data_IF_644095021279
#
_entry.id   IF_644095021279
#
_cell.length_a   1.000
_cell.length_b   1.000
_cell.length_c   1.000
_cell.angle_alpha   90.00
_cell.angle_beta   90.00
_cell.angle_gamma   90.00
#
_symmetry.space_group_name_H-M   'P 1'
#
loop_
_entity.id
_entity.type
_entity.pdbx_description
1 polymer ?
#
# COMPACT_ATOMS: atom_id res chain seq x y z
N UNK A 1 4.33 10.67 3.83
CA UNK A 1 5.04 9.63 4.81
C UNK A 1 5.69 8.58 4.22
N UNK A 2 6.48 8.31 4.30
CA UNK A 2 7.65 6.97 4.35
C UNK A 2 6.77 5.97 5.08
N UNK A 3 6.02 4.56 4.72
CA UNK A 3 5.95 3.68 6.09
C UNK A 3 7.54 2.89 5.31
N UNK A 4 7.97 2.67 6.59
CA UNK A 4 8.92 1.57 6.62
C UNK A 4 8.75 0.14 7.73
N UNK A 5 9.22 -1.16 7.35
CA UNK A 5 9.12 -2.24 7.81
C UNK A 5 10.73 -2.43 8.84
N UNK A 6 10.44 -2.48 10.04
CA UNK A 6 11.93 -3.01 10.63
C UNK A 6 11.96 -4.23 11.02
N UNK A 7 12.91 -5.01 10.01
CA UNK A 7 13.07 -6.74 10.25
C UNK A 7 14.29 -6.38 11.00
N UNK A 8 14.63 -7.52 11.80
CA UNK A 8 15.35 -7.56 12.71
C UNK A 8 16.50 -9.26 12.37
N UNK A 9 17.39 -9.22 12.00
CA UNK A 9 17.98 -10.75 11.62
C UNK A 9 17.83 -11.48 13.27
N UNK A 10 17.55 -12.79 12.87
CA UNK A 10 17.22 -13.40 14.22
C UNK A 10 18.65 -13.90 14.79
N UNK A 11 19.74 -14.16 13.95
CA UNK A 11 21.72 -14.43 14.24
C UNK A 11 22.63 -13.42 14.88
N UNK A 12 22.33 -12.30 14.02
CA UNK A 12 22.90 -11.57 13.83
C UNK A 12 22.75 -10.06 14.54
N UNK A 13 21.12 -9.77 15.28
CA UNK A 13 20.88 -9.01 15.54
C UNK A 13 20.43 -7.32 14.61
N UNK A 14 20.87 -7.40 13.67
CA UNK A 14 20.84 -6.35 12.42
C UNK A 14 19.65 -6.08 12.33
N UNK A 15 19.19 -4.77 12.34
CA UNK A 15 18.33 -4.08 11.88
C UNK A 15 18.22 -3.54 10.44
N UNK A 16 17.35 -3.87 9.51
CA UNK A 16 17.07 -3.78 8.05
C UNK A 16 15.74 -2.75 8.14
N UNK A 17 15.70 -1.52 7.56
CA UNK A 17 14.66 -1.34 7.72
C UNK A 17 14.31 -1.37 6.39
N UNK A 18 12.86 -1.93 5.54
CA UNK A 18 12.80 -1.94 4.27
C UNK A 18 11.69 -0.26 3.88
N UNK A 19 11.96 0.29 3.23
CA UNK A 19 11.06 1.45 2.97
C UNK A 19 9.82 0.69 1.68
N UNK A 20 8.76 0.39 2.13
CA UNK A 20 7.66 -0.16 1.86
C UNK A 20 7.09 1.51 0.94
N UNK A 21 6.80 0.93 -0.39
CA UNK A 21 6.51 2.34 -1.23
C UNK A 21 4.59 1.32 -1.26
N UNK A 22 3.89 2.48 -1.03
CA UNK A 22 2.91 2.34 -0.99
C UNK A 22 2.16 2.37 -2.75
N UNK A 23 1.50 0.50 -2.93
CA UNK A 23 0.96 0.57 -3.94
C UNK A 23 -0.45 0.48 -4.16
N UNK A 24 -1.32 1.85 -4.65
CA UNK A 24 -2.85 1.60 -4.82
C UNK A 24 -3.12 1.38 -6.43
N UNK A 25 -3.58 0.08 -6.60
CA UNK A 25 -4.49 -0.41 -7.58
C UNK A 25 -5.50 -0.45 -7.55
N UNK A 26 -6.53 0.22 -8.55
CA UNK A 26 -7.97 0.38 -9.32
C UNK A 26 -8.30 -0.41 -10.00
N UNK A 27 -9.25 -1.48 -9.79
CA UNK A 27 -9.76 -1.84 -11.14
C UNK A 27 -11.11 -1.83 -11.08
N UNK A 28 -12.18 -1.41 -12.13
CA UNK A 28 -13.20 -1.14 -11.69
C UNK A 28 -13.69 -0.94 -10.34
N UNK A 29 -14.85 -1.42 -9.53
CA UNK A 29 -14.65 -1.28 -8.24
C UNK A 29 -13.82 -2.19 -7.04
N UNK A 30 -12.78 -2.59 -7.64
CA UNK A 30 -11.88 -3.04 -6.26
C UNK A 30 -10.39 -2.30 -6.53
N UNK A 31 -9.89 -2.35 -5.33
CA UNK A 31 -9.23 -1.42 -4.63
C UNK A 31 -8.20 -2.38 -4.02
N UNK A 32 -7.06 -2.59 -4.44
CA UNK A 32 -5.55 -3.48 -3.74
C UNK A 32 -4.80 -2.22 -3.60
N UNK A 33 -4.92 -2.39 -2.30
CA UNK A 33 -3.36 -1.80 -1.43
C UNK A 33 -2.66 -2.63 -0.99
N UNK A 34 -1.06 -2.45 -1.65
CA UNK A 34 -0.28 -3.19 -0.90
C UNK A 34 0.91 -2.42 -0.39
N UNK A 35 0.87 -2.52 0.94
CA UNK A 35 2.32 -2.30 1.71
C UNK A 35 3.31 -2.74 2.20
N UNK A 36 3.99 -3.05 1.86
CA UNK A 36 5.62 -3.96 2.54
C UNK A 36 5.09 -5.13 1.85
N UNK A 37 4.52 -5.93 2.89
CA UNK A 37 4.28 -7.43 2.60
C UNK A 37 3.21 -7.55 2.97
N UNK A 38 1.97 -6.88 3.39
CA UNK A 38 0.33 -7.19 2.97
C UNK A 38 -0.05 -6.61 1.93
N UNK A 39 -0.70 -7.44 1.56
CA UNK A 39 -2.00 -6.90 0.27
C UNK A 39 -3.12 -7.01 0.78
N UNK A 40 -4.03 -5.92 0.80
CA UNK A 40 -5.59 -6.13 1.00
C UNK A 40 -6.81 -5.65 -0.08
N UNK A 41 -7.22 -6.51 -0.48
CA UNK A 41 -8.15 -5.83 -1.64
C UNK A 41 -10.00 -5.60 -0.48
N UNK A 42 -10.12 -4.37 -1.29
CA UNK A 42 -11.82 -3.92 -0.98
C UNK A 42 -12.41 -3.69 -1.91
N UNK A 43 -13.58 -3.85 -1.84
CA UNK A 43 -14.44 -3.66 -3.15
C UNK A 43 -15.23 -2.65 -2.40
N UNK A 44 -15.39 -1.69 -3.48
CA UNK A 44 -15.86 -0.54 -3.05
C UNK A 44 -17.41 -0.34 -4.23
N UNK A 45 -18.33 0.68 -3.79
CA UNK A 45 -19.58 0.99 -4.76
C UNK A 45 -19.06 2.17 -5.81
N UNK A 46 -17.85 2.50 -5.23
CA UNK A 46 -17.63 4.07 -6.04
C UNK A 46 -16.94 3.42 -7.51
N UNK A 47 -17.01 4.07 -8.64
CA UNK A 47 -15.96 3.96 -9.63
C UNK A 47 -14.33 4.30 -9.91
N UNK A 48 -13.28 3.65 -10.54
CA UNK A 48 -12.46 4.03 -11.08
C UNK A 48 -12.26 5.71 -11.01
N UNK A 49 -13.02 6.28 -12.01
CA UNK A 49 -13.16 7.55 -12.23
C UNK A 49 -13.49 8.63 -11.06
N UNK A 50 -14.09 8.13 -10.19
CA UNK A 50 -14.46 8.98 -9.03
C UNK A 50 -13.60 8.75 -7.72
N UNK A 51 -12.49 7.94 -7.97
CA UNK A 51 -11.87 7.28 -7.06
C UNK A 51 -10.53 8.05 -7.73
N UNK A 52 -10.08 7.88 -8.96
CA UNK A 52 -9.06 9.06 -9.67
C UNK A 52 -9.19 10.69 -9.01
N UNK A 53 -10.91 10.83 -9.71
CA UNK A 53 -11.04 12.33 -9.02
C UNK A 53 -10.75 12.41 -7.48
N UNK A 54 -11.28 12.05 -6.77
CA UNK A 54 -10.57 12.12 -4.94
C UNK A 54 -8.98 12.13 -4.73
N UNK A 55 -8.35 11.56 -5.35
CA UNK A 55 -6.76 11.30 -5.26
C UNK A 55 -6.26 12.79 -6.13
N UNK A 56 -6.93 13.21 -7.49
CA UNK A 56 -5.89 14.49 -7.84
C UNK A 56 -6.55 15.62 -7.59
N UNK A 57 -7.86 15.64 -6.49
CA UNK A 57 -7.88 17.04 -5.58
C UNK A 57 -7.53 17.90 -4.79
N UNK A 58 -5.93 17.44 -4.88
CA UNK A 58 -4.99 17.58 -4.04
C UNK A 58 -4.08 18.86 -4.35
#
# INVERSE_FOLDING_TARGET
MNSFIEVTDKKSKEKILINTLLVIEVRENRITVANGFSVNTYKTVETYEEIKAKLNAR
#
